data_IF_988761811310
#
_entry.id   IF_988761811310
#
_cell.length_a   1.000
_cell.length_b   1.000
_cell.length_c   1.000
_cell.angle_alpha   90.00
_cell.angle_beta   90.00
_cell.angle_gamma   90.00
#
_symmetry.space_group_name_H-M   'P 1'
#
loop_
_entity.id
_entity.type
_entity.pdbx_description
1 polymer ?
#
# COMPACT_ATOMS: atom_id res chain seq x y z
N UNK A 1 10.56 -21.05 -6.21
CA UNK A 1 9.31 -20.87 -6.51
C UNK A 1 8.56 -19.77 -6.66
N UNK A 2 8.02 -19.22 -7.56
CA UNK A 2 7.02 -18.52 -7.80
C UNK A 2 6.11 -18.33 -6.82
N UNK A 3 6.48 -17.50 -5.71
CA UNK A 3 5.30 -16.84 -4.79
C UNK A 3 4.64 -16.12 -5.65
N UNK A 4 3.73 -16.46 -6.63
CA UNK A 4 2.46 -15.77 -7.14
C UNK A 4 1.61 -15.18 -5.83
N UNK A 5 2.35 -14.04 -4.82
CA UNK A 5 1.14 -13.63 -4.23
C UNK A 5 -0.05 -13.38 -4.25
N UNK A 6 -0.91 -13.86 -3.51
CA UNK A 6 -2.42 -13.27 -3.85
C UNK A 6 -2.70 -12.20 -4.22
N UNK A 7 -2.85 -11.59 -4.88
CA UNK A 7 -3.66 -10.28 -5.35
C UNK A 7 -4.39 -9.98 -4.52
N UNK A 8 -4.95 -8.89 -4.38
CA UNK A 8 -6.23 -8.11 -3.86
C UNK A 8 -7.15 -8.66 -4.74
N UNK A 9 -7.85 -9.61 -4.02
CA UNK A 9 -9.74 -9.78 -4.53
C UNK A 9 -10.48 -8.46 -4.89
N UNK A 10 -10.43 -7.25 -4.22
CA UNK A 10 -10.68 -6.22 -3.88
C UNK A 10 -10.14 -4.85 -3.80
N UNK A 11 -10.64 -3.95 -4.58
CA UNK A 11 -9.71 -2.60 -4.17
C UNK A 11 -9.97 -1.94 -2.77
N UNK A 12 -9.23 -1.69 -2.03
CA UNK A 12 -9.97 -1.23 -0.48
C UNK A 12 -10.31 0.01 -0.62
N UNK A 13 -10.03 0.90 -1.46
CA UNK A 13 -10.47 2.50 -1.65
C UNK A 13 -11.69 2.30 -2.90
N UNK A 14 -12.32 3.44 -3.03
CA UNK A 14 -12.74 3.75 -4.27
C UNK A 14 -11.83 4.78 -4.99
N UNK A 15 -12.35 4.97 -6.32
CA UNK A 15 -11.33 5.68 -7.16
C UNK A 15 -9.85 5.18 -7.46
N UNK A 16 -9.08 5.76 -7.90
CA UNK A 16 -7.84 5.19 -8.78
C UNK A 16 -6.84 4.79 -8.06
N UNK A 17 -6.95 5.58 -6.77
CA UNK A 17 -6.09 4.84 -5.39
C UNK A 17 -6.17 3.38 -5.50
N UNK A 18 -6.94 3.16 -5.29
CA UNK A 18 -7.85 1.77 -4.87
C UNK A 18 -7.46 0.78 -6.12
N UNK A 19 -7.86 1.42 -7.38
CA UNK A 19 -7.41 1.00 -8.88
C UNK A 19 -5.42 0.29 -8.75
N UNK A 20 -4.88 1.68 -8.57
CA UNK A 20 -3.58 1.29 -8.36
C UNK A 20 -3.08 0.29 -6.94
N UNK A 21 -3.56 0.47 -5.78
CA UNK A 21 -3.32 -0.67 -5.34
C UNK A 21 -3.72 -1.91 -4.96
N UNK A 22 -4.80 -2.54 -5.91
CA UNK A 22 -5.27 -3.61 -6.46
C UNK A 22 -4.34 -4.33 -7.38
N UNK A 23 -3.93 -3.34 -8.05
CA UNK A 23 -2.92 -3.58 -9.97
C UNK A 23 -1.49 -3.89 -8.99
N UNK A 24 -0.58 -3.51 -7.98
CA UNK A 24 0.64 -3.32 -7.35
C UNK A 24 0.80 -3.76 -5.67
N UNK A 25 -0.58 -3.87 -5.48
CA UNK A 25 0.07 -4.34 -3.67
C UNK A 25 -0.66 -6.03 -3.68
N UNK A 26 -0.26 -7.07 -3.40
CA UNK A 26 -0.56 -8.18 -3.01
C UNK A 26 -1.20 -8.18 -1.63
N UNK A 27 -2.42 -9.36 -1.66
CA UNK A 27 -2.84 -9.18 -0.10
C UNK A 27 -2.04 -9.43 1.01
N UNK A 28 -1.21 -9.95 1.11
CA UNK A 28 -0.21 -9.92 2.47
C UNK A 28 0.75 -8.55 2.54
N UNK A 29 0.53 -7.99 1.66
CA UNK A 29 1.53 -6.83 1.64
C UNK A 29 0.45 -5.91 1.67
N UNK A 30 -0.73 -5.88 1.56
CA UNK A 30 -1.90 -5.19 2.10
C UNK A 30 -2.38 -5.12 3.38
N UNK A 31 -2.06 -6.14 3.84
CA UNK A 31 -2.34 -6.44 5.89
C UNK A 31 -0.90 -6.23 5.98
N UNK A 32 -0.09 -5.89 5.99
CA UNK A 32 1.33 -5.64 6.31
C UNK A 32 1.54 -3.84 6.52
N UNK A 33 0.71 -3.48 5.40
CA UNK A 33 0.65 -1.66 5.25
C UNK A 33 -0.59 -1.82 6.64
N UNK A 34 -1.69 -2.24 6.76
CA UNK A 34 -2.36 -1.94 7.70
C UNK A 34 -2.09 -1.81 9.12
N UNK A 35 -1.00 -2.87 9.41
CA UNK A 35 -0.30 -2.63 10.56
C UNK A 35 0.66 -1.87 10.60
N UNK A 36 1.25 -1.30 9.90
CA UNK A 36 2.00 0.02 9.56
C UNK A 36 1.38 1.35 10.12
N UNK A 37 -0.06 1.09 9.34
CA UNK A 37 -0.93 2.15 9.11
C UNK A 37 -1.52 2.67 10.62
N UNK A 38 -1.46 1.55 11.46
CA UNK A 38 -1.80 1.59 13.01
C UNK A 38 -0.66 2.19 13.87
N UNK A 39 0.61 1.90 13.33
CA UNK A 39 1.08 2.16 13.95
C UNK A 39 1.82 3.63 13.91
N UNK A 40 1.58 4.18 12.59
CA UNK A 40 1.95 5.55 12.38
C UNK A 40 1.09 6.10 13.13
N UNK A 41 -0.29 5.89 13.37
CA UNK A 41 -1.34 7.00 13.53
C UNK A 41 -1.02 7.05 15.23
N UNK A 42 -0.75 5.86 15.77
CA UNK A 42 -0.40 6.09 17.45
C UNK A 42 0.86 6.62 17.74
N UNK A 43 2.19 6.36 16.79
CA UNK A 43 3.02 7.46 17.06
C UNK A 43 2.78 8.79 16.77
N UNK A 44 2.10 9.08 15.52
CA UNK A 44 2.05 10.67 15.36
C UNK A 44 0.56 10.85 15.80
N UNK A 45 -0.37 10.40 16.74
CA UNK A 45 -1.32 10.94 17.23
C UNK A 45 -2.48 11.21 16.25
N UNK A 46 -2.36 10.63 14.64
CA UNK A 46 -2.87 10.98 13.54
C UNK A 46 -4.57 10.94 13.96
N UNK A 47 -5.18 11.91 13.84
CA UNK A 47 -6.91 12.00 13.19
C UNK A 47 -6.80 11.78 12.06
N UNK A 48 -7.90 10.47 11.25
CA UNK A 48 -8.18 10.26 10.48
C UNK A 48 -9.15 11.07 9.88
N UNK A 49 -9.21 11.63 10.74
CA UNK A 49 -10.41 12.57 10.09
C UNK A 49 -10.32 14.14 9.57
N UNK A 50 -8.13 14.46 9.92
CA UNK A 50 -7.53 15.64 9.44
C UNK A 50 -7.07 15.23 8.22
N UNK A 51 -7.29 16.01 7.26
CA UNK A 51 -6.91 16.34 5.87
C UNK A 51 -5.42 16.07 5.85
N UNK A 52 -4.36 16.48 6.97
CA UNK A 52 -3.27 16.73 7.11
C UNK A 52 -2.63 15.19 7.24
N UNK A 53 -3.65 14.26 8.05
CA UNK A 53 -3.11 13.24 8.56
C UNK A 53 -3.82 11.97 7.23
N UNK A 54 -4.69 12.07 6.76
CA UNK A 54 -5.13 11.65 5.38
C UNK A 54 -3.95 11.88 4.46
N UNK A 55 -3.46 12.70 4.34
CA UNK A 55 -2.34 13.47 3.14
C UNK A 55 -1.11 12.50 3.56
N UNK A 56 -1.11 12.48 4.81
CA UNK A 56 0.60 12.12 5.05
C UNK A 56 0.52 10.38 5.16
N UNK A 57 -0.39 10.17 5.51
CA UNK A 57 -0.84 8.19 5.55
C UNK A 57 -0.39 8.47 4.12
N UNK A 58 -1.06 8.86 3.11
CA UNK A 58 -1.02 8.37 1.64
C UNK A 58 0.29 8.77 1.09
N UNK A 59 0.93 9.61 1.94
CA UNK A 59 2.35 10.02 1.15
C UNK A 59 3.19 8.44 1.86
N UNK A 60 2.86 8.53 3.08
CA UNK A 60 3.15 6.96 3.94
C UNK A 60 3.46 5.99 2.71
N UNK A 61 2.38 5.69 2.42
CA UNK A 61 1.67 4.39 2.16
C UNK A 61 2.56 4.35 0.36
N UNK A 62 2.06 5.63 -0.37
CA UNK A 62 3.25 5.38 -1.91
C UNK A 62 4.68 5.29 -1.07
N UNK A 63 5.68 5.58 -0.30
CA UNK A 63 6.49 5.21 0.50
C UNK A 63 6.80 3.68 0.49
N UNK A 64 5.73 2.98 0.82
CA UNK A 64 6.07 1.80 1.88
C UNK A 64 5.70 0.69 0.24
N UNK A 65 4.45 0.94 -0.26
CA UNK A 65 4.20 0.30 -2.01
C UNK A 65 5.32 0.78 -2.97
N UNK A 66 5.72 2.16 -2.94
CA UNK A 66 6.36 2.68 -4.11
C UNK A 66 7.92 3.42 -4.40
N UNK A 67 8.46 3.01 -2.78
CA UNK A 67 9.73 3.46 -2.55
C UNK A 67 10.63 3.15 -3.37
N UNK A 68 11.38 3.16 -4.10
CA UNK A 68 12.79 2.24 -4.35
C UNK A 68 13.44 1.01 -3.70
N UNK A 69 13.48 1.26 -2.40
CA UNK A 69 13.33 -0.28 -1.63
C UNK A 69 12.40 -1.27 -1.46
N UNK A 70 11.11 -0.91 -1.84
CA UNK A 70 10.28 -1.89 -1.81
C UNK A 70 10.24 -2.16 -2.93
N UNK A 71 10.14 -1.78 -4.59
CA UNK A 71 10.21 -1.59 -5.72
C UNK A 71 10.95 -2.45 -5.96
N UNK A 72 11.89 -2.98 -5.87
CA UNK A 72 12.77 -4.11 -5.80
C UNK A 72 12.62 -5.90 -5.72
N UNK A 73 11.72 -5.86 -4.74
CA UNK A 73 11.54 -7.20 -4.29
C UNK A 73 10.33 -7.37 -4.48
N UNK A 74 10.02 -6.39 -5.16
CA UNK A 74 8.03 -6.99 -5.89
C UNK A 74 8.46 -7.30 -7.24
N UNK A 75 9.93 -8.02 -7.79
CA UNK A 75 10.01 -8.22 -8.68
C UNK A 75 9.31 -9.10 -9.50
N UNK A 76 7.92 -9.23 -9.61
CA UNK A 76 6.54 -10.66 -10.05
C UNK A 76 5.85 -9.38 -10.98
N UNK A 77 5.84 -8.28 -11.10
CA UNK A 77 4.77 -7.53 -11.81
C UNK A 77 5.35 -7.42 -13.27
N UNK A 78 5.24 -8.11 -14.50
CA UNK A 78 5.42 -8.10 -16.01
C UNK A 78 4.85 -6.57 -16.12
N UNK A 79 5.65 -5.64 -16.22
CA UNK A 79 5.58 -4.75 -17.20
C UNK A 79 5.53 -5.20 -18.83
N UNK A 80 3.98 -5.51 -19.51
CA UNK A 80 3.87 -6.03 -20.45
C UNK A 80 4.13 -4.27 -21.47
N UNK A 81 4.86 -4.34 -22.24
CA UNK A 81 5.59 -3.33 -23.02
C UNK A 81 5.96 -2.00 -22.71
#
# INVERSE_FOLDING_TARGET
>A
MNEELEALDRAPYPGELGKRILENVSKPGWQAWLDHQTMIINENNLNMLDEKAQAHLKEQMEKFFFSEEGADDIAGYNKVQ
#
